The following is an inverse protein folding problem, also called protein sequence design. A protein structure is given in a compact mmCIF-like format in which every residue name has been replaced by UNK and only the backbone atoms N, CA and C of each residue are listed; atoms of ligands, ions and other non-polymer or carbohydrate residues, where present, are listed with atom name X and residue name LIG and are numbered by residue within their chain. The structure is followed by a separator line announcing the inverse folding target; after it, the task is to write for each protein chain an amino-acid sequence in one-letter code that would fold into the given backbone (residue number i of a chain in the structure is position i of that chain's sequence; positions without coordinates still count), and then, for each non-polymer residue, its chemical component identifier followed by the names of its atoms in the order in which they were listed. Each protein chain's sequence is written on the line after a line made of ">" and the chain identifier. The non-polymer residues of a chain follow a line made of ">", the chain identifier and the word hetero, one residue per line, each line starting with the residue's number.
data_IF_222084337334
#
_entry.id   IF_222084337334
#
_cell.length_a   1.000
_cell.length_b   1.000
_cell.length_c   1.000
_cell.angle_alpha   90.00
_cell.angle_beta   90.00
_cell.angle_gamma   90.00
#
_symmetry.space_group_name_H-M   'P 1'
#
loop_
_entity.id
_entity.type
_entity.pdbx_description
1 polymer ?
#
# COMPACT_ATOMS: atom_id res chain seq x y z
N UNK A 1 -14.50 -14.30 5.89
CA UNK A 1 -13.12 -14.84 5.87
C UNK A 1 -12.56 -14.70 6.82
N UNK A 2 -11.45 -16.17 7.15
CA UNK A 2 -11.27 -15.79 8.73
C UNK A 2 -9.89 -14.88 8.87
N UNK A 3 -9.62 -14.61 9.91
CA UNK A 3 -9.10 -13.23 10.68
C UNK A 3 -7.47 -13.06 10.16
N UNK A 4 -6.90 -14.77 9.57
CA UNK A 4 -5.91 -14.81 9.33
C UNK A 4 -5.57 -14.14 7.82
N UNK A 5 -7.33 -14.59 7.04
CA UNK A 5 -7.10 -14.07 5.30
C UNK A 5 -7.10 -12.28 5.69
N UNK A 6 -8.06 -11.92 6.38
CA UNK A 6 -8.08 -10.44 6.38
C UNK A 6 -6.42 -10.14 6.64
N UNK A 7 -6.09 -10.34 7.54
CA UNK A 7 -4.61 -10.15 7.70
C UNK A 7 -3.88 -10.25 6.29
N UNK A 8 -3.71 -11.19 6.04
CA UNK A 8 -2.78 -11.50 4.50
C UNK A 8 -3.68 -10.57 3.46
N UNK A 9 -4.56 -10.34 3.37
CA UNK A 9 -5.59 -9.43 2.69
C UNK A 9 -4.81 -8.00 2.75
N UNK A 10 -4.89 -7.62 3.55
CA UNK A 10 -4.43 -6.31 4.19
C UNK A 10 -2.78 -5.76 3.94
N UNK A 11 -2.24 -7.01 4.43
CA UNK A 11 -0.47 -6.92 4.29
C UNK A 11 -0.19 -7.12 3.21
N UNK A 12 -0.96 -8.26 2.15
CA UNK A 12 -0.79 -8.11 0.57
C UNK A 12 -0.72 -6.63 -0.13
N UNK A 13 -1.72 -6.00 0.54
CA UNK A 13 -2.03 -4.52 -0.45
C UNK A 13 -0.95 -3.98 0.28
N UNK A 14 -0.31 -3.84 1.48
CA UNK A 14 1.17 -3.11 1.77
C UNK A 14 2.22 -3.31 0.93
N UNK A 15 2.19 -4.93 0.45
CA UNK A 15 3.25 -5.45 -0.51
C UNK A 15 2.61 -5.11 -2.11
N UNK A 16 1.92 -4.86 -1.88
CA UNK A 16 1.39 -4.49 -3.48
C UNK A 16 1.88 -3.64 -4.08
N UNK A 17 1.69 -2.07 -3.10
CA UNK A 17 2.20 -1.00 -2.89
C UNK A 17 3.93 -0.39 -3.32
N UNK A 18 4.72 -1.82 -2.60
CA UNK A 18 5.87 -2.13 -2.56
C UNK A 18 6.26 -2.05 -3.81
N UNK A 19 5.50 -2.90 -4.35
CA UNK A 19 5.91 -3.68 -6.13
C UNK A 19 6.03 -2.40 -6.51
N UNK A 20 4.04 -1.82 -6.71
CA UNK A 20 4.20 -0.89 -7.79
C UNK A 20 4.96 -0.05 -7.58
N UNK A 21 5.48 0.92 -6.31
CA UNK A 21 6.60 1.76 -6.18
C UNK A 21 7.84 1.34 -6.59
N UNK A 22 8.51 0.11 -6.09
CA UNK A 22 10.05 -0.17 -7.27
C UNK A 22 9.35 -0.25 -8.63
N UNK A 23 8.51 -1.11 -8.96
CA UNK A 23 8.03 -0.90 -10.86
C UNK A 23 7.67 0.46 -11.42
N UNK A 24 7.20 1.77 -10.35
CA UNK A 24 7.25 2.92 -10.97
C UNK A 24 8.77 3.78 -11.11
N UNK A 25 9.45 3.21 -9.85
CA UNK A 25 10.67 3.91 -9.97
C UNK A 25 11.59 3.68 -10.88
N UNK A 26 11.98 2.00 -11.77
CA UNK A 26 12.34 1.26 -12.62
C UNK A 26 12.24 2.00 -13.97
N UNK A 27 10.72 1.59 -13.93
CA UNK A 27 10.24 1.84 -15.18
C UNK A 27 9.91 2.81 -15.90
N UNK A 28 8.96 3.71 -14.49
CA UNK A 28 8.05 5.33 -14.89
C UNK A 28 6.76 4.41 -14.99
N UNK A 29 6.51 3.04 -14.94
CA UNK A 29 4.92 2.38 -15.45
C UNK A 29 4.58 1.77 -14.76
N UNK A 30 3.04 1.85 -14.67
CA UNK A 30 2.63 0.82 -14.09
C UNK A 30 0.49 0.39 -14.57
N UNK A 31 0.31 -0.33 -14.54
CA UNK A 31 -1.21 -0.42 -15.29
C UNK A 31 -2.20 0.49 -14.39
N UNK A 32 -2.99 0.99 -15.20
CA UNK A 32 -4.43 1.62 -14.15
C UNK A 32 -5.01 0.97 -13.22
N UNK A 33 -5.66 -0.16 -13.86
CA UNK A 33 -6.28 -1.02 -12.76
C UNK A 33 -5.61 -1.39 -11.29
N UNK A 34 -4.19 -1.42 -11.19
CA UNK A 34 -3.66 -2.04 -10.28
C UNK A 34 -3.48 -0.46 -9.62
N UNK A 35 -2.90 0.76 -10.14
CA UNK A 35 -3.46 2.03 -9.41
C UNK A 35 -4.55 2.51 -9.17
N UNK A 36 -5.60 1.87 -9.73
CA UNK A 36 -6.91 2.16 -9.14
C UNK A 36 -7.31 1.44 -7.90
N UNK A 37 -6.97 0.18 -7.76
CA UNK A 37 -7.04 -0.35 -6.76
C UNK A 37 -6.41 -0.07 -5.50
N UNK A 38 -4.81 0.33 -5.61
CA UNK A 38 -4.27 1.19 -4.36
C UNK A 38 -5.16 2.50 -4.36
N UNK A 39 -5.53 3.67 -5.34
CA UNK A 39 -5.82 4.78 -5.13
C UNK A 39 -7.31 4.56 -4.42
N UNK A 40 -8.41 3.65 -5.26
CA UNK A 40 -9.46 3.66 -4.11
C UNK A 40 -9.60 3.04 -3.10
N UNK A 41 -8.73 1.83 -2.50
CA UNK A 41 -8.52 1.89 -1.05
C UNK A 41 -8.59 3.10 -0.45
N UNK A 42 -8.10 3.90 -0.78
CA UNK A 42 -7.67 5.21 0.27
C UNK A 42 -9.21 5.86 0.38
N UNK A 43 -10.00 5.40 -0.44
CA UNK A 43 -11.32 6.30 0.16
C UNK A 43 -12.23 5.45 -0.06
N UNK A 44 -12.28 4.05 0.54
CA UNK A 44 -12.93 3.50 1.44
C UNK A 44 -12.60 3.78 2.76
N UNK A 45 -14.06 4.55 3.16
CA UNK A 45 -13.51 5.22 4.55
C UNK A 45 -14.72 3.93 5.76
N UNK A 46 -15.04 3.66 5.62
CA UNK A 46 -16.18 2.26 6.17
C UNK A 46 -16.23 1.33 5.01
N UNK A 47 -15.30 0.41 5.44
CA UNK A 47 -15.58 -1.21 4.24
C UNK A 47 -16.41 -1.91 4.95
N UNK A 48 -17.29 -2.81 4.77
CA UNK A 48 -18.12 -4.12 5.41
C UNK A 48 -16.99 -5.18 5.72
N UNK A 49 -15.84 -5.15 4.88
CA UNK A 49 -14.83 -6.38 5.17
C UNK A 49 -13.41 -5.84 4.61
N UNK A 50 -12.81 -6.55 4.99
CA UNK A 50 -10.97 -6.45 4.25
C UNK A 50 -11.22 -6.50 2.72
N UNK A 51 -11.86 -7.04 1.98
CA UNK A 51 -11.96 -7.06 0.79
C UNK A 51 -12.81 -5.94 -0.39
N UNK A 52 -13.67 -5.36 0.29
CA UNK A 52 -14.37 -3.95 0.25
C UNK A 52 -13.46 -3.03 0.19
N UNK A 53 -12.71 -3.07 0.77
CA UNK A 53 -11.10 -1.61 0.44
C UNK A 53 -11.03 -1.85 -1.08
N UNK A 54 -10.71 -2.83 -1.21
CA UNK A 54 -9.48 -3.38 -2.44
C UNK A 54 -10.48 -3.30 -4.13
N UNK A 55 -12.25 -3.57 -3.76
CA UNK A 55 -12.69 -3.33 -5.09
C UNK A 55 -13.44 -4.74 -4.81
N UNK A 56 -13.88 -5.19 -3.57
CA UNK A 56 -14.95 -6.62 -3.46
C UNK A 56 -14.27 -7.83 -3.68
N UNK A 57 -12.65 -7.71 -4.37
CA UNK A 57 -12.09 -9.17 -4.72
C UNK A 57 -10.22 -8.18 -4.26
N UNK A 58 -9.58 -9.68 -4.43
CA UNK A 58 -7.81 -9.63 -4.10
C UNK A 58 -6.98 -9.58 -5.32
N UNK A 59 -7.55 -9.62 -6.56
CA UNK A 59 -7.09 -10.53 -7.73
C UNK A 59 -5.87 -9.26 -7.72
N UNK A 60 -5.90 -8.01 -7.93
CA UNK A 60 -5.05 -6.66 -7.97
C UNK A 60 -4.35 -6.60 -7.37
N UNK A 61 -3.89 -7.81 -6.17
CA UNK A 61 -3.45 -7.69 -5.04
C UNK A 61 -1.85 -9.06 -5.27
N UNK A 62 -2.30 -9.93 -6.36
CA UNK A 62 -1.35 -11.11 -6.48
C UNK A 62 0.30 -10.53 -6.79
N UNK A 63 0.53 -9.43 -7.18
CA UNK A 63 2.17 -8.72 -7.00
C UNK A 63 2.23 -9.10 -6.13
N UNK A 64 1.79 -8.43 -4.76
CA UNK A 64 2.16 -8.30 -3.04
C UNK A 64 2.07 -9.59 -2.77
N UNK A 65 0.98 -10.82 -2.75
CA UNK A 65 1.33 -11.63 -2.44
C UNK A 65 2.26 -12.30 -3.12
N UNK A 66 2.73 -12.34 -4.03
CA UNK A 66 3.94 -13.14 -4.49
C UNK A 66 5.35 -12.06 -3.75
N UNK A 67 5.35 -11.67 -3.57
CA UNK A 67 6.26 -10.24 -3.08
C UNK A 67 6.35 -10.46 -1.27
N UNK A 68 5.01 -10.94 -1.07
CA UNK A 68 4.89 -11.10 0.64
C UNK A 68 5.12 -12.65 0.69
N UNK A 69 5.32 -13.80 -0.24
CA UNK A 69 5.68 -15.09 0.17
C UNK A 69 6.98 -15.04 -0.42
N UNK A 70 7.49 -14.26 -1.05
CA UNK A 70 8.90 -14.68 -1.15
C UNK A 70 9.94 -14.12 0.31
N UNK A 71 9.29 -13.15 0.38
CA UNK A 71 9.72 -12.16 1.88
C UNK A 71 9.49 -13.40 2.95
N UNK A 72 8.38 -13.61 2.95
CA UNK A 72 8.22 -15.12 4.24
C UNK A 72 9.04 -16.17 4.00
N UNK A 73 8.90 -16.34 2.90
CA UNK A 73 10.06 -17.64 2.53
C UNK A 73 11.50 -17.49 2.55
N UNK A 74 11.76 -15.87 2.61
CA UNK A 74 13.19 -15.95 3.13
C UNK A 74 14.26 -16.58 1.92
N UNK A 75 13.72 -17.10 0.73
CA UNK A 75 14.51 -17.34 -0.20
C UNK A 75 15.24 -16.29 -1.02
N UNK A 76 16.78 -16.32 -0.92
CA UNK A 76 17.33 -15.23 -1.49
C UNK A 76 17.21 -14.97 -3.03
N UNK A 77 17.13 -15.99 -3.48
CA UNK A 77 16.88 -16.49 -5.13
C UNK A 77 15.62 -15.39 -5.68
N UNK A 78 14.39 -15.84 -4.83
CA UNK A 78 13.34 -15.18 -5.45
C UNK A 78 12.90 -13.44 -4.69
N UNK A 79 13.82 -13.02 -3.38
CA UNK A 79 13.79 -11.86 -2.86
C UNK A 79 13.29 -10.85 -3.17
N UNK A 80 12.33 -9.86 -3.63
CA UNK A 80 12.59 -8.92 -4.35
C UNK A 80 12.41 -7.73 -2.91
N UNK A 81 14.18 -7.54 -2.85
CA UNK A 81 14.79 -6.67 -1.61
C UNK A 81 14.22 -5.13 -1.29
N UNK A 82 13.63 -4.24 -2.48
CA UNK A 82 13.56 -2.88 -2.51
C UNK A 82 11.94 -3.11 -2.52
N UNK A 83 10.89 -3.85 -2.85
CA UNK A 83 9.82 -3.72 -2.08
C UNK A 83 9.44 -4.53 -0.42
N UNK A 84 10.52 -5.24 -0.47
CA UNK A 84 10.54 -5.54 1.18
C UNK A 84 10.86 -4.11 1.75
N UNK A 85 11.79 -3.60 1.83
CA UNK A 85 12.04 -2.68 2.31
C UNK A 85 11.00 -1.27 2.68
N UNK A 86 10.59 -1.36 1.42
CA UNK A 86 9.46 -0.20 0.94
C UNK A 86 7.53 -0.69 1.98
N UNK A 87 8.10 -2.31 1.73
CA UNK A 87 6.75 -2.58 2.86
C UNK A 87 7.31 -2.51 4.21
N UNK A 88 8.22 -2.63 4.98
CA UNK A 88 8.77 -2.76 5.79
C UNK A 88 8.59 -1.07 6.46
N UNK A 89 9.43 0.08 5.68
CA UNK A 89 9.36 1.03 6.18
C UNK A 89 7.58 1.94 6.25
N UNK A 90 6.67 1.41 5.46
CA UNK A 90 5.32 1.43 5.32
C UNK A 90 4.70 1.14 6.94
N UNK A 91 5.21 -0.06 7.26
CA UNK A 91 4.62 -0.86 8.23
C UNK A 91 5.16 0.14 9.65
N UNK A 92 6.08 0.84 9.48
CA UNK A 92 7.12 1.73 10.45
C UNK A 92 6.23 3.11 10.67
N UNK A 93 6.16 3.53 9.75
CA UNK A 93 5.72 5.06 9.32
C UNK A 93 4.19 5.00 9.69
N UNK A 94 3.33 3.76 9.58
CA UNK A 94 1.99 3.56 10.00
C UNK A 94 1.88 3.61 11.83
N UNK A 95 2.83 3.45 12.56
CA UNK A 95 3.04 2.85 13.32
C UNK A 95 3.28 4.53 14.12
N UNK A 96 4.08 5.22 13.56
CA UNK A 96 4.09 6.83 13.77
C UNK A 96 3.06 7.68 13.58
N UNK A 97 2.54 7.59 12.44
CA UNK A 97 1.09 7.85 12.16
C UNK A 97 0.03 7.70 12.99
N UNK A 98 -0.11 6.77 13.55
CA UNK A 98 -0.85 5.84 14.57
C UNK A 98 -0.81 6.70 16.25
N UNK A 99 0.63 7.56 16.08
CA UNK A 99 0.49 8.22 17.39
C UNK A 99 0.62 9.83 16.97
N UNK A 100 -0.36 10.52 15.75
CA UNK A 100 -0.03 11.94 15.76
C UNK A 100 -1.84 11.82 14.90
N UNK A 101 -2.57 12.11 16.12
CA UNK A 101 -4.03 12.47 15.76
C UNK A 101 -4.09 14.08 15.06
N UNK A 102 -3.22 14.83 14.90
CA UNK A 102 -2.87 15.87 14.41
C UNK A 102 -3.06 15.42 12.89
N UNK A 103 -2.19 14.75 12.13
CA UNK A 103 -1.60 14.08 10.77
C UNK A 103 -3.46 13.54 10.31
N UNK A 104 -3.40 12.27 11.53
CA UNK A 104 -4.72 11.79 11.30
C UNK A 104 -6.07 12.92 10.98
N UNK A 105 -6.18 14.10 11.55
CA UNK A 105 -7.18 14.97 11.40
C UNK A 105 -7.07 15.58 10.52
N UNK A 106 -5.90 15.63 9.53
CA UNK A 106 -5.60 15.94 7.99
C UNK A 106 -6.05 15.19 6.99
N UNK A 107 -5.80 14.70 6.86
CA UNK A 107 -6.14 12.78 6.76
C UNK A 107 -7.70 12.37 6.25
N UNK A 108 -8.28 12.95 7.72
CA UNK A 108 -9.67 12.42 7.20
C UNK A 108 -10.13 13.85 6.96
N UNK A 109 -9.97 15.23 6.87
CA UNK A 109 -10.61 15.87 6.00
C UNK A 109 -9.98 16.31 4.94
N UNK A 110 -9.54 15.92 4.75
CA UNK A 110 -8.54 15.64 2.86
C UNK A 110 -9.52 14.57 2.11
N UNK A 111 -9.54 13.45 2.55
CA UNK A 111 -10.17 12.31 1.60
C UNK A 111 -11.45 12.22 1.45
N UNK A 112 -12.18 13.10 1.85
CA UNK A 112 -13.89 13.87 1.35
C UNK A 112 -13.28 14.66 0.37
N UNK A 113 -12.44 15.53 0.17
CA UNK A 113 -12.34 16.43 -1.18
C UNK A 113 -11.68 15.68 -2.25
N UNK A 114 -10.65 14.32 -1.87
CA UNK A 114 -10.26 13.53 -2.98
C UNK A 114 -11.63 12.45 -3.87
N UNK A 115 -12.41 12.29 -2.99
CA UNK A 115 -13.70 11.41 -3.03
C UNK A 115 -14.45 12.23 -4.15
N UNK A 116 -14.89 13.76 -3.75
CA UNK A 116 -15.23 14.55 -4.86
C UNK A 116 -14.62 14.38 -6.31
N UNK A 117 -13.24 14.82 -5.93
CA UNK A 117 -12.75 14.89 -7.07
C UNK A 117 -12.73 13.33 -8.27
N UNK A 118 -12.91 12.16 -7.51
CA UNK A 118 -13.04 10.95 -8.09
C UNK A 118 -14.49 10.92 -7.97
N UNK A 119 -15.77 11.37 -7.61
CA UNK A 119 -16.54 11.22 -9.11
C UNK A 119 -16.67 12.02 -10.22
N UNK A 120 -15.99 13.32 -10.58
CA UNK A 120 -16.13 13.79 -11.31
C UNK A 120 -14.89 13.39 -12.51
N UNK A 121 -13.40 12.64 -12.12
CA UNK A 121 -12.56 12.88 -13.56
C UNK A 121 -12.40 11.14 -13.18
N UNK A 122 -13.18 9.89 -12.33
CA UNK A 122 -12.28 9.14 -11.85
C UNK A 122 -11.03 8.99 -11.46
N UNK A 123 -11.08 7.78 -10.67
CA UNK A 123 -9.83 7.13 -9.05
C UNK A 123 -7.75 7.05 -9.78
N UNK A 124 -8.03 6.78 -11.38
CA UNK A 124 -6.60 6.97 -11.53
C UNK A 124 -6.19 8.28 -12.26
N UNK A 125 -7.26 9.08 -12.34
CA UNK A 125 -7.15 10.73 -13.03
C UNK A 125 -6.27 11.41 -11.86
N UNK A 126 -5.14 11.92 -13.44
CA UNK A 126 -3.92 12.81 -12.45
C UNK A 126 -4.14 13.80 -11.47
N UNK A 127 -5.46 14.54 -11.37
CA UNK A 127 -5.64 15.45 -10.17
C UNK A 127 -6.01 14.58 -8.97
N UNK A 128 -6.67 13.35 -9.12
CA UNK A 128 -6.74 12.84 -8.22
C UNK A 128 -5.80 11.76 -7.26
N UNK A 129 -4.37 11.45 -8.71
CA UNK A 129 -3.05 11.47 -8.00
C UNK A 129 -2.04 12.38 -7.33
N UNK A 130 -2.83 13.52 -8.13
CA UNK A 130 -1.71 14.96 -7.51
C UNK A 130 -2.12 15.42 -5.84
N UNK A 131 -3.31 14.76 -5.69
CA UNK A 131 -4.60 15.48 -4.63
C UNK A 131 -3.75 14.60 -3.35
N UNK A 132 -3.80 13.22 -3.70
CA UNK A 132 -3.45 12.04 -2.95
C UNK A 132 -1.80 11.98 -2.85
N UNK A 133 -1.34 12.44 -3.56
CA UNK A 133 0.46 12.50 -3.44
C UNK A 133 0.86 13.93 -2.86
N UNK A 134 -0.01 14.91 -2.60
CA UNK A 134 0.48 16.02 -1.52
C UNK A 134 -0.56 15.63 -0.41
N UNK A 135 -1.72 14.70 -0.49
CA UNK A 135 -1.97 14.54 1.26
C UNK A 135 -0.83 13.96 1.66
N UNK A 136 -0.27 12.97 1.01
CA UNK A 136 1.32 12.01 1.67
C UNK A 136 2.23 13.27 1.85
N UNK A 137 2.69 14.55 1.09
CA UNK A 137 3.45 15.28 0.96
C UNK A 137 3.51 16.00 2.14
N UNK A 138 2.09 16.40 2.46
CA UNK A 138 2.06 17.28 3.77
C UNK A 138 1.49 17.23 5.25
N UNK A 139 1.46 15.30 5.37
CA UNK A 139 1.73 14.30 5.95
C UNK A 139 2.85 13.43 6.43
N UNK A 140 2.68 12.26 5.51
CA UNK A 140 3.68 11.45 6.18
C UNK A 140 5.09 11.79 5.53
N UNK A 141 5.67 13.25 4.55
CA UNK A 141 6.65 13.21 4.72
C UNK A 141 7.46 14.27 5.41
N UNK A 142 6.93 14.79 6.36
CA UNK A 142 6.90 15.54 7.68
C UNK A 142 7.30 14.86 8.65
N UNK A 143 7.37 13.48 8.48
CA UNK A 143 7.93 12.65 9.90
C UNK A 143 9.95 12.34 9.36
N UNK A 144 9.94 11.65 10.64
CA UNK A 144 11.89 12.00 10.78
C UNK A 144 12.03 10.60 10.13
N UNK A 145 11.35 10.02 10.09
CA UNK A 145 11.38 8.64 9.24
C UNK A 145 10.62 8.80 7.86
N UNK A 146 11.88 8.29 6.83
CA UNK A 146 11.12 8.88 5.42
C UNK A 146 11.50 7.12 4.27
N UNK A 147 10.52 7.26 3.39
CA UNK A 147 10.97 6.37 2.76
C UNK A 147 11.71 6.37 1.39
N UNK A 148 12.78 6.18 1.42
CA UNK A 148 13.83 6.01 0.19
C UNK A 148 13.26 5.54 -0.76
N UNK A 149 12.62 6.09 -1.64
CA UNK A 149 12.82 5.20 -3.23
C UNK A 149 13.67 5.72 -4.17
N UNK A 150 14.05 4.19 -4.29
CA UNK A 150 15.15 4.06 -5.26
C UNK A 150 14.81 3.52 -6.60
N UNK A 151 16.02 3.97 -8.07
CA UNK A 151 14.99 3.61 -9.31
C UNK A 151 16.07 4.46 -10.21
N UNK A 152 15.39 4.59 -11.14
CA UNK A 152 16.22 5.51 -12.36
C UNK A 152 15.70 6.88 -12.09
N UNK A 153 16.77 7.67 -12.14
CA UNK A 153 16.82 9.24 -12.33
C UNK A 153 15.51 10.15 -13.09
N UNK A 154 15.65 8.99 -14.30
CA UNK A 154 14.76 10.12 -15.19
C UNK A 154 13.39 9.98 -15.17
N UNK A 155 13.04 8.41 -14.09
CA UNK A 155 11.71 8.24 -13.67
C UNK A 155 10.93 9.09 -12.37
N UNK A 156 12.24 9.02 -11.02
CA UNK A 156 11.95 9.67 -10.46
C UNK A 156 12.07 10.99 -10.14
N UNK A 157 12.49 11.72 -11.08
CA UNK A 157 12.67 13.09 -10.96
C UNK A 157 11.30 13.99 -12.26
N UNK A 158 10.21 13.02 -12.93
CA UNK A 158 9.34 13.25 -13.57
C UNK A 158 7.95 13.71 -12.50
N UNK A 159 7.55 15.02 -12.55
CA UNK A 159 6.41 15.43 -11.19
C UNK A 159 5.44 14.20 -11.01
N UNK A 160 4.87 13.34 -12.35
CA UNK A 160 3.79 12.54 -12.14
C UNK A 160 3.94 11.64 -11.81
N UNK A 161 5.48 11.19 -12.07
CA UNK A 161 5.87 9.56 -11.08
C UNK A 161 5.53 10.06 -9.70
N UNK A 162 6.40 11.35 -9.05
CA UNK A 162 7.02 11.60 -7.83
C UNK A 162 5.22 11.65 -7.28
N UNK A 163 4.14 12.26 -7.78
CA UNK A 163 2.90 12.34 -7.25
C UNK A 163 2.08 10.67 -7.25
N UNK A 164 2.74 9.63 -8.40
CA UNK A 164 1.87 8.40 -8.46
C UNK A 164 2.53 7.79 -7.15
N UNK A 165 4.06 7.78 -6.94
CA UNK A 165 4.99 6.75 -5.90
C UNK A 165 4.18 7.84 -4.28
N UNK A 166 3.80 8.95 -3.84
CA UNK A 166 3.44 9.72 -3.10
C UNK A 166 1.96 8.68 -2.55
N UNK A 167 1.08 8.71 -3.72
CA UNK A 167 -0.06 8.23 -3.83
C UNK A 167 -0.70 7.02 -3.11
N UNK A 168 0.59 6.41 -3.94
CA UNK A 168 0.83 4.31 -3.37
C UNK A 168 0.99 4.25 -2.41
N UNK A 169 2.26 4.96 -1.68
CA UNK A 169 3.03 5.20 -0.39
C UNK A 169 1.88 5.29 0.65
N UNK A 170 0.39 6.36 0.13
CA UNK A 170 -0.07 6.28 0.97
C UNK A 170 -1.11 5.27 1.29
N UNK A 171 -1.63 4.73 -0.12
CA UNK A 171 -2.48 3.74 -0.27
C UNK A 171 -1.86 2.77 0.39
N UNK A 172 -0.68 2.11 0.79
CA UNK A 172 0.53 1.37 1.32
C UNK A 172 0.65 1.69 3.09
N UNK A 173 -0.19 2.66 3.53
CA UNK A 173 0.26 2.99 4.40
C UNK A 173 -1.44 3.22 5.35
N UNK A 174 -2.12 2.99 4.40
CA UNK A 174 -3.32 3.12 4.89
C UNK A 174 -3.93 1.60 5.00
N UNK A 175 -3.08 0.81 4.48
CA UNK A 175 -3.31 -0.48 4.40
C UNK A 175 -2.66 -1.26 5.27
N UNK A 176 -1.47 -0.71 6.01
CA UNK A 176 -0.79 -1.43 6.96
C UNK A 176 -1.65 -0.82 8.04
N UNK A 177 -2.74 0.58 8.35
CA UNK A 177 -3.10 0.55 9.70
C UNK A 177 -4.31 -0.43 9.19
N UNK A 178 -5.10 -0.93 7.96
CA UNK A 178 -5.93 -2.08 7.83
C UNK A 178 -5.65 -3.37 8.81
N UNK A 179 -4.53 -3.20 8.08
CA UNK A 179 -3.64 -4.79 8.64
C UNK A 179 -3.40 -4.70 10.09
N UNK A 180 -2.96 -3.55 10.61
CA UNK A 180 -3.45 -3.41 12.15
C UNK A 180 -4.85 -3.67 12.65
N UNK A 181 -5.82 -3.23 12.02
CA UNK A 181 -6.72 -2.70 12.79
C UNK A 181 -8.02 -4.21 12.47
N UNK A 182 -7.01 -5.18 11.91
CA UNK A 182 -7.62 -6.88 11.76
C UNK A 182 -6.78 -8.04 12.58
N UNK A 183 -5.76 -6.99 13.42
CA UNK A 183 -5.09 -8.07 14.40
C UNK A 183 -3.70 -8.15 14.17
N UNK A 184 -3.51 -7.79 12.61
CA UNK A 184 -1.65 -7.66 12.59
C UNK A 184 -0.33 -7.24 13.36
N UNK A 185 0.42 -7.79 13.31
CA UNK A 185 1.24 -7.44 14.45
C UNK A 185 3.08 -7.82 13.74
N UNK A 186 3.51 -7.37 13.52
CA UNK A 186 5.11 -7.32 12.50
C UNK A 186 5.86 -8.81 13.48
N UNK A 187 5.17 -9.16 14.61
CA UNK A 187 5.72 -10.60 15.16
C UNK A 187 5.40 -11.85 14.37
N UNK A 188 4.29 -11.97 13.59
CA UNK A 188 4.02 -12.94 12.97
C UNK A 188 4.79 -13.28 11.95
N UNK A 189 5.03 -12.19 11.35
CA UNK A 189 6.23 -12.82 9.96
C UNK A 189 7.16 -13.05 10.55
N UNK A 190 8.03 -13.22 11.52
CA UNK A 190 9.31 -13.99 12.42
C UNK A 190 8.65 -15.03 12.42
N UNK A 191 7.80 -15.71 13.70
CA UNK A 191 7.48 -16.36 14.71
C UNK A 191 5.94 -17.67 13.85
N UNK A 192 5.19 -16.54 13.21
CA UNK A 192 3.90 -17.38 12.53
C UNK A 192 4.19 -17.61 10.62
N UNK A 193 5.67 -17.63 10.34
CA UNK A 193 6.01 -17.30 8.96
C UNK A 193 4.84 -18.79 8.37
N UNK A 194 5.67 -20.28 8.82
CA UNK A 194 4.95 -21.31 8.22
C UNK A 194 3.03 -21.02 8.22
N UNK A 195 2.47 -20.53 9.24
CA UNK A 195 0.79 -20.45 9.22
C UNK A 195 0.40 -19.50 8.28
N UNK A 196 1.44 -18.86 8.38
CA UNK A 196 0.90 -17.71 7.02
C UNK A 196 1.17 -17.66 5.57
N UNK A 197 2.21 -18.59 5.74
CA UNK A 197 2.64 -18.99 3.95
C UNK A 197 1.40 -20.03 3.75
N UNK A 198 0.96 -21.38 4.97
CA UNK A 198 -0.28 -22.29 4.25
C UNK A 198 -1.68 -21.42 4.31
N UNK A 199 -1.72 -20.77 4.65
CA UNK A 199 -3.14 -19.89 4.39
C UNK A 199 -2.88 -18.64 3.17
N UNK A 200 -1.32 -18.40 2.74
CA UNK A 200 -1.33 -17.55 1.87
C UNK A 200 -1.16 -17.94 -0.05
N UNK A 201 -0.77 -19.57 0.38
CA UNK A 201 -0.59 -20.17 -0.99
C UNK A 201 -2.08 -20.39 -1.75
N UNK A 202 -2.84 -20.87 -1.05
CA UNK A 202 -4.49 -20.64 -1.51
C UNK A 202 -4.82 -19.32 -2.35
N UNK A 203 -4.22 -18.33 -1.50
CA UNK A 203 -4.99 -16.77 -2.76
C UNK A 203 -3.74 -16.52 -3.36
N UNK A 204 -2.62 -17.60 -3.42
CA UNK A 204 -1.74 -17.12 -4.70
C UNK A 204 -2.30 -17.95 -6.35
N UNK A 205 -3.37 -19.23 -6.04
CA UNK A 205 -3.67 -19.87 -6.99
C UNK A 205 -5.26 -19.62 -7.28
N UNK A 206 -6.08 -18.89 -6.18
CA UNK A 206 -7.11 -18.55 -7.04
C UNK A 206 -7.32 -17.47 -7.52
#
# INVERSE_FOLDING_TARGET
>A
MTPIQEQLIALGAVFQAAVLVDRIAKTGQISEVALSCMLGSVLVVDPKDTLDVYGGDDLNLHEGYRAMASALERDPATLQREPLRYALSMLALERQLAKRDDMLEIIGKRIPVIQSQVEHFGVAHENVIAATGALYQDTLSTLRQRIQVQGDMRNLQQPNNASKIRAILLAGIRSARLWRQVGGHRWQLVFSRRKLLKELYPLLHG
#
